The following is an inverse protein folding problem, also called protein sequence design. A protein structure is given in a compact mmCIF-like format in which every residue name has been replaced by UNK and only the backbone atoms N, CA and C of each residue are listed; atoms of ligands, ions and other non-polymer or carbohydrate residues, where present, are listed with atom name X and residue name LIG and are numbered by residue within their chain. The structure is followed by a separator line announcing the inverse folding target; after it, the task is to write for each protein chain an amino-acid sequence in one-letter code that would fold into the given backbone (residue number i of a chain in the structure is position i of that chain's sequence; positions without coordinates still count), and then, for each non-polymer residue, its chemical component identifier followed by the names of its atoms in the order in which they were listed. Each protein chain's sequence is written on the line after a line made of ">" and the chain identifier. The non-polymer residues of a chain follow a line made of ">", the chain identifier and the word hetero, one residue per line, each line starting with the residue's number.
data_IF_922886147691
#
_entry.id   IF_922886147691
#
_cell.length_a   1.000
_cell.length_b   1.000
_cell.length_c   1.000
_cell.angle_alpha   90.00
_cell.angle_beta   90.00
_cell.angle_gamma   90.00
#
_symmetry.space_group_name_H-M   'P 1'
#
loop_
_entity.id
_entity.type
_entity.pdbx_description
1 polymer ?
#
# COMPACT_ATOMS: atom_id res chain seq x y z
N UNK A 1 0.16 -19.60 3.68
CA UNK A 1 -0.53 -18.53 2.92
C UNK A 1 0.39 -17.59 2.79
N UNK A 2 0.70 -17.04 1.46
CA UNK A 2 1.67 -15.75 1.10
C UNK A 2 1.92 -14.65 2.05
N UNK A 3 2.59 -13.89 2.43
CA UNK A 3 2.42 -12.55 2.89
C UNK A 3 2.52 -11.55 1.46
N UNK A 4 1.73 -10.92 1.28
CA UNK A 4 1.14 -10.06 -0.15
C UNK A 4 1.91 -8.74 0.60
N UNK A 5 2.64 -8.32 -0.49
CA UNK A 5 2.99 -6.67 0.11
C UNK A 5 2.75 -5.99 -1.30
N UNK A 6 2.90 -4.54 -1.86
CA UNK A 6 2.03 -3.46 -2.19
C UNK A 6 3.86 -2.41 -2.75
N UNK A 7 3.72 -2.57 -3.63
CA UNK A 7 4.88 -1.32 -4.29
C UNK A 7 3.99 -0.03 -5.13
N UNK A 8 4.32 1.15 -4.57
CA UNK A 8 3.14 2.25 -5.66
C UNK A 8 3.67 3.58 -5.62
N UNK A 9 4.89 3.63 -6.84
CA UNK A 9 4.99 4.67 -7.22
C UNK A 9 4.03 6.12 -7.28
N UNK A 10 4.53 7.04 -7.03
CA UNK A 10 3.72 7.96 -7.04
C UNK A 10 2.98 8.38 -5.90
N UNK A 11 2.86 7.54 -4.44
CA UNK A 11 1.49 7.20 -3.76
C UNK A 11 1.08 8.23 -2.91
N UNK A 12 1.21 9.71 -3.19
CA UNK A 12 1.14 10.89 -2.30
C UNK A 12 -0.69 11.07 -1.68
N UNK A 13 -1.40 10.74 -2.05
CA UNK A 13 -2.93 10.89 -1.26
C UNK A 13 -3.28 9.59 -1.79
N UNK A 14 -3.05 9.20 -3.11
CA UNK A 14 -3.37 8.12 -3.29
C UNK A 14 -2.64 6.49 -3.18
N UNK A 15 -1.56 6.37 -2.46
CA UNK A 15 -1.01 5.07 -1.71
C UNK A 15 -1.44 5.68 -0.07
N UNK A 16 -1.87 6.48 0.37
CA UNK A 16 -2.62 6.49 2.08
C UNK A 16 -3.88 6.07 1.92
N UNK A 17 -4.60 6.55 1.01
CA UNK A 17 -6.30 6.12 0.60
C UNK A 17 -5.94 4.47 0.22
N UNK A 18 -5.36 4.14 -0.23
CA UNK A 18 -5.28 2.57 -0.78
C UNK A 18 -4.40 1.86 0.61
N UNK A 19 -3.59 2.17 1.61
CA UNK A 19 -3.72 1.70 2.53
C UNK A 19 -4.31 1.68 3.86
N UNK A 20 -5.50 2.71 3.83
CA UNK A 20 -7.07 2.32 4.55
C UNK A 20 -8.06 1.55 4.12
N UNK A 21 -7.88 1.27 3.08
CA UNK A 21 -8.77 0.14 2.44
C UNK A 21 -8.19 -0.86 2.45
N UNK A 22 -6.72 -1.13 2.56
CA UNK A 22 -5.95 -2.18 2.51
C UNK A 22 -6.55 -3.10 3.72
N UNK A 23 -7.67 -3.98 3.85
CA UNK A 23 -8.24 -4.56 5.19
C UNK A 23 -6.98 -5.53 5.87
N UNK A 24 -6.61 -5.95 4.96
CA UNK A 24 -5.64 -7.17 4.89
C UNK A 24 -4.30 -7.04 5.15
N UNK A 25 -4.26 -5.68 5.76
CA UNK A 25 -2.75 -5.02 6.18
C UNK A 25 -1.43 -5.51 6.01
N UNK A 26 -1.82 -5.07 4.78
CA UNK A 26 -0.67 -5.80 3.52
C UNK A 26 0.60 -4.44 4.01
N UNK A 27 1.78 -4.79 3.83
CA UNK A 27 2.90 -3.79 4.07
C UNK A 27 3.21 -3.20 2.87
N UNK A 28 3.05 -1.80 3.02
CA UNK A 28 2.70 -0.71 1.60
C UNK A 28 4.23 -0.15 1.55
N UNK A 29 5.17 -0.37 0.48
CA UNK A 29 6.30 0.74 0.32
C UNK A 29 5.60 1.52 -1.05
N UNK A 30 6.35 3.01 -1.03
CA UNK A 30 5.98 3.92 -1.34
C UNK A 30 7.15 4.83 -2.00
N UNK A 31 7.68 5.25 -2.99
CA UNK A 31 8.38 6.66 -2.63
C UNK A 31 7.28 7.95 -3.25
N UNK A 32 7.44 8.96 -2.84
CA UNK A 32 6.75 10.16 -3.26
C UNK A 32 7.11 10.37 -4.79
#
# INVERSE_FOLDING_TARGET
>A
MGERRFFIFGAGYSGKAFARANEDGAPILGTT
#
